data_IF_465014505478
#
_entry.id   IF_465014505478
#
_cell.length_a   1.000
_cell.length_b   1.000
_cell.length_c   1.000
_cell.angle_alpha   90.00
_cell.angle_beta   90.00
_cell.angle_gamma   90.00
#
_symmetry.space_group_name_H-M   'P 1'
#
loop_
_entity.id
_entity.type
_entity.pdbx_description
1 polymer ?
#
# COMPACT_ATOMS: atom_id res chain seq x y z
N UNK A 1 -62.43 -6.94 12.96
CA UNK A 1 -61.48 -6.83 13.53
C UNK A 1 -59.86 -7.30 13.28
N UNK A 2 -59.51 -6.96 12.62
CA UNK A 2 -57.98 -7.41 12.47
C UNK A 2 -57.13 -6.06 13.25
N UNK A 3 -56.34 -6.80 14.14
CA UNK A 3 -55.38 -5.81 14.61
C UNK A 3 -54.19 -5.57 14.23
N UNK A 4 -53.92 -4.40 13.87
CA UNK A 4 -52.93 -3.75 12.85
C UNK A 4 -51.66 -3.93 14.33
N UNK A 5 -50.38 -4.88 13.50
CA UNK A 5 -48.98 -4.85 14.01
C UNK A 5 -48.56 -3.40 13.06
N UNK A 6 -48.56 -2.66 14.31
CA UNK A 6 -47.41 -1.26 14.03
C UNK A 6 -45.61 -2.29 14.74
N UNK A 7 -45.35 -2.38 13.33
CA UNK A 7 -43.73 -2.69 13.62
C UNK A 7 -43.32 -1.19 13.73
N UNK A 8 -42.50 -1.00 15.12
CA UNK A 8 -41.99 -0.06 15.22
C UNK A 8 -40.64 0.03 14.76
N UNK A 9 -40.33 0.64 13.64
CA UNK A 9 -39.21 0.83 13.27
C UNK A 9 -37.79 1.52 14.58
N UNK A 10 -37.26 0.33 15.51
CA UNK A 10 -36.49 0.56 16.01
C UNK A 10 -35.26 1.48 15.50
N UNK A 11 -35.71 2.61 14.99
CA UNK A 11 -33.69 3.68 15.01
C UNK A 11 -32.97 3.28 15.88
N UNK A 12 -32.18 2.23 15.73
CA UNK A 12 -30.93 1.77 15.90
C UNK A 12 -30.46 3.08 16.50
N UNK A 13 -29.28 3.42 17.17
CA UNK A 13 -28.79 4.67 17.27
C UNK A 13 -27.16 3.82 16.34
N UNK A 14 -26.97 5.10 14.91
CA UNK A 14 -25.87 4.58 14.66
C UNK A 14 -25.04 5.60 15.11
N UNK A 15 -24.34 4.49 16.52
CA UNK A 15 -22.49 5.32 16.21
C UNK A 15 -22.04 5.30 15.39
N UNK A 16 -21.10 6.13 15.16
CA UNK A 16 -20.22 6.80 13.93
C UNK A 16 -19.61 5.36 13.91
N UNK A 17 -19.87 4.66 12.65
CA UNK A 17 -18.64 3.45 12.08
C UNK A 17 -18.18 3.84 11.00
N UNK A 18 -16.68 3.74 11.22
CA UNK A 18 -15.92 3.92 10.06
C UNK A 18 -15.63 2.51 9.41
N UNK A 19 -15.65 2.27 8.30
CA UNK A 19 -15.35 1.27 7.61
C UNK A 19 -13.74 1.61 6.92
N UNK A 20 -13.16 -0.28 7.54
CA UNK A 20 -12.06 -0.77 6.70
C UNK A 20 -12.12 -0.28 5.62
N UNK A 21 -10.63 0.39 5.63
CA UNK A 21 -9.74 0.43 4.27
C UNK A 21 -8.96 -0.96 3.47
N UNK A 22 -9.79 -0.82 2.17
CA UNK A 22 -9.68 -2.12 1.79
C UNK A 22 -8.94 -1.75 -0.10
N UNK A 23 -8.35 -2.57 -0.80
CA UNK A 23 -7.53 -2.32 -1.32
C UNK A 23 -8.86 -2.51 -2.80
N UNK A 24 -8.66 -1.56 -3.82
CA UNK A 24 -9.78 -2.32 -4.60
C UNK A 24 -8.91 -2.55 -6.29
N UNK A 25 -7.59 -1.56 -6.29
CA UNK A 25 -6.98 -2.20 -7.92
C UNK A 25 -5.50 -1.90 -6.84
N UNK A 26 -4.76 -3.34 -7.72
CA UNK A 26 -3.39 -3.61 -8.10
C UNK A 26 -2.87 -3.74 -9.34
N UNK A 27 -1.98 -2.41 -9.47
CA UNK A 27 -1.62 -3.06 -11.02
C UNK A 27 0.35 -2.90 -10.94
N UNK A 28 0.88 -3.07 -11.97
CA UNK A 28 2.42 -3.35 -12.10
C UNK A 28 2.19 -2.93 -13.49
N UNK A 29 3.19 -2.12 -13.33
CA UNK A 29 3.77 -1.39 -15.00
C UNK A 29 4.81 -1.22 -15.08
N UNK A 30 5.61 -0.99 -16.15
CA UNK A 30 6.85 -0.62 -16.69
C UNK A 30 6.84 0.67 -16.08
N UNK A 31 8.26 1.35 -15.30
CA UNK A 31 8.84 2.78 -14.93
C UNK A 31 9.53 2.98 -15.97
N UNK A 32 7.90 4.20 -16.75
CA UNK A 32 8.88 4.78 -18.27
C UNK A 32 8.76 6.30 -17.20
N UNK A 33 10.19 6.85 -18.26
CA UNK A 33 9.85 8.13 -17.81
C UNK A 33 8.72 9.29 -18.81
N UNK A 34 8.32 8.16 -19.26
CA UNK A 34 7.12 8.66 -20.46
C UNK A 34 5.74 8.33 -20.18
N UNK A 35 4.77 9.66 -20.24
CA UNK A 35 3.32 9.15 -20.31
C UNK A 35 2.48 8.02 -20.87
N UNK A 36 3.42 7.94 -22.22
CA UNK A 36 2.79 6.75 -23.19
C UNK A 36 3.87 5.85 -23.67
N UNK A 37 3.54 4.73 -24.03
CA UNK A 37 4.52 3.90 -24.71
C UNK A 37 3.52 3.79 -26.15
N UNK A 38 3.98 4.66 -27.50
CA UNK A 38 3.93 4.55 -28.90
C UNK A 38 4.19 3.03 -29.05
N UNK A 39 3.40 1.83 -29.33
CA UNK A 39 3.29 0.60 -30.00
C UNK A 39 4.64 0.61 -31.33
N UNK A 40 5.67 0.40 -31.71
CA UNK A 40 6.47 0.64 -32.49
C UNK A 40 8.00 0.84 -32.89
N UNK A 41 8.49 1.02 -31.44
CA UNK A 41 9.85 1.13 -31.53
C UNK A 41 10.83 0.41 -30.62
N UNK A 42 11.49 -0.57 -30.97
CA UNK A 42 12.22 -1.64 -30.22
C UNK A 42 13.36 -0.82 -29.12
N UNK A 43 12.68 0.26 -27.91
CA UNK A 43 13.91 0.66 -27.11
C UNK A 43 14.91 -0.25 -26.57
N UNK A 44 16.38 -0.45 -27.00
CA UNK A 44 16.81 -1.05 -26.17
C UNK A 44 16.84 0.16 -24.39
N UNK A 45 16.46 -0.78 -23.57
CA UNK A 45 16.81 -0.52 -22.01
C UNK A 45 17.80 -1.02 -21.87
N UNK A 46 19.09 -0.16 -21.82
CA UNK A 46 20.53 -0.81 -20.91
C UNK A 46 20.35 -1.18 -19.58
N UNK A 47 19.57 -1.09 -18.93
CA UNK A 47 19.18 -1.42 -17.35
C UNK A 47 18.17 -2.29 -17.14
N UNK A 48 17.92 -2.87 -16.04
CA UNK A 48 17.02 -3.83 -16.26
C UNK A 48 15.75 -3.31 -16.27
N UNK A 49 14.53 -4.02 -16.53
CA UNK A 49 13.17 -3.39 -16.55
C UNK A 49 12.98 -3.39 -14.76
N UNK A 50 12.45 -2.00 -15.25
CA UNK A 50 11.96 -1.36 -13.20
C UNK A 50 9.97 -1.23 -13.08
N UNK A 51 9.52 -2.29 -12.18
CA UNK A 51 8.56 -2.28 -12.21
C UNK A 51 7.80 -1.35 -10.85
N UNK A 52 6.58 -0.47 -11.60
CA UNK A 52 6.17 0.82 -10.80
C UNK A 52 4.48 0.08 -10.34
N UNK A 53 4.72 0.10 -9.09
CA UNK A 53 3.35 -1.01 -8.68
C UNK A 53 2.88 0.27 -7.62
N UNK A 54 1.04 0.05 -8.34
CA UNK A 54 0.20 1.09 -7.51
C UNK A 54 -1.31 0.42 -6.71
N UNK A 55 -1.29 1.33 -5.67
CA UNK A 55 -2.64 0.08 -5.25
C UNK A 55 -3.38 1.33 -4.57
N UNK A 56 -4.72 1.29 -5.55
CA UNK A 56 -5.72 2.01 -5.24
C UNK A 56 -6.54 1.63 -4.33
N UNK A 57 -7.02 2.64 -3.25
CA UNK A 57 -7.93 1.92 -1.97
C UNK A 57 -9.57 2.93 -1.78
N UNK A 58 -10.10 2.38 -1.02
CA UNK A 58 -11.64 2.28 -0.86
C UNK A 58 -11.50 3.54 -0.25
N UNK A 59 -10.40 4.62 0.41
CA UNK A 59 -10.68 5.38 1.14
C UNK A 59 -9.63 6.81 0.41
N UNK A 60 -10.33 8.04 0.29
CA UNK A 60 -9.47 9.12 0.16
C UNK A 60 -9.19 10.13 0.80
N UNK A 61 -8.36 11.53 0.82
CA UNK A 61 -7.96 12.28 1.63
C UNK A 61 -9.39 12.71 2.26
N UNK A 62 -10.61 12.87 1.03
CA UNK A 62 -12.07 13.30 1.51
C UNK A 62 -12.55 12.18 2.20
N UNK A 63 -12.32 11.14 2.67
CA UNK A 63 -12.68 10.59 2.97
C UNK A 63 -12.67 10.47 4.59
N UNK A 64 -11.07 11.08 5.18
CA UNK A 64 -10.72 11.08 6.39
C UNK A 64 -11.06 12.55 6.75
N UNK A 65 -11.11 13.52 5.93
CA UNK A 65 -11.48 15.05 6.05
C UNK A 65 -13.21 14.76 6.58
N UNK A 66 -14.21 13.91 6.05
CA UNK A 66 -15.23 13.47 6.38
C UNK A 66 -15.23 12.52 7.82
N UNK A 67 -14.48 11.54 8.53
CA UNK A 67 -14.24 10.70 9.12
C UNK A 67 -13.79 11.77 10.10
N UNK A 68 -12.81 12.40 9.94
CA UNK A 68 -12.39 12.92 11.10
C UNK A 68 -13.22 14.18 11.69
N UNK A 69 -14.56 14.89 10.99
CA UNK A 69 -15.42 15.65 11.45
C UNK A 69 -16.26 15.25 12.20
N UNK A 70 -16.38 13.72 12.00
CA UNK A 70 -17.33 12.89 12.86
C UNK A 70 -16.72 12.41 14.65
N UNK A 71 -15.22 12.87 14.50
CA UNK A 71 -14.14 11.90 15.33
C UNK A 71 -13.73 12.81 16.31
N UNK A 72 -13.28 12.77 17.71
CA UNK A 72 -12.77 13.84 18.29
C UNK A 72 -10.87 13.01 18.21
N UNK A 73 -10.73 12.04 17.60
CA UNK A 73 -9.47 11.41 17.05
C UNK A 73 -9.32 10.67 16.17
N UNK A 74 -8.24 10.62 15.18
CA UNK A 74 -8.53 9.45 14.15
C UNK A 74 -6.97 9.45 13.93
N UNK A 75 -6.39 7.97 13.64
CA UNK A 75 -4.91 7.62 13.40
C UNK A 75 -5.31 6.34 12.02
N UNK A 76 -4.69 6.69 11.25
CA UNK A 76 -4.85 5.52 10.24
C UNK A 76 -3.37 5.13 9.68
N UNK A 77 -3.13 4.30 9.34
CA UNK A 77 -2.19 3.42 8.65
C UNK A 77 -2.28 2.52 7.57
N UNK A 78 -1.49 2.20 6.71
CA UNK A 78 -1.49 1.60 5.62
C UNK A 78 0.36 1.07 5.87
N UNK A 79 0.11 -0.47 5.55
CA UNK A 79 1.31 -0.92 6.09
C UNK A 79 1.05 -2.17 4.54
N UNK A 80 2.35 -2.06 3.59
CA UNK A 80 2.83 -3.02 2.21
C UNK A 80 3.87 -3.72 2.83
N UNK A 81 3.88 -5.18 2.83
CA UNK A 81 4.78 -5.95 2.70
C UNK A 81 5.08 -7.13 1.65
N UNK A 82 6.02 -6.84 0.89
CA UNK A 82 6.11 -8.04 0.26
C UNK A 82 7.32 -8.61 -0.15
N UNK A 83 7.50 -9.82 -0.70
CA UNK A 83 8.57 -10.72 -0.33
C UNK A 83 8.43 -11.63 -1.75
N UNK A 84 9.52 -12.33 -2.08
CA UNK A 84 9.60 -13.03 -3.29
C UNK A 84 9.98 -14.57 -2.18
N UNK A 85 8.71 -15.00 -3.57
CA UNK A 85 8.54 -16.25 -2.70
C UNK A 85 9.22 -17.26 -2.02
N UNK A 86 10.53 -17.36 -2.71
CA UNK A 86 11.99 -18.16 -2.43
C UNK A 86 12.73 -17.31 -1.44
N UNK A 87 12.48 -16.48 -1.09
CA UNK A 87 13.57 -15.38 -0.21
C UNK A 87 12.65 -15.18 1.22
N UNK A 88 13.34 -15.38 1.72
CA UNK A 88 13.45 -14.94 3.28
C UNK A 88 13.45 -13.13 3.29
N UNK A 89 13.74 -12.48 2.51
CA UNK A 89 13.83 -10.94 2.39
C UNK A 89 12.79 -10.67 2.14
N UNK A 90 12.13 -9.07 2.46
CA UNK A 90 10.79 -8.66 2.58
C UNK A 90 11.20 -7.29 2.29
N UNK A 91 10.90 -6.66 1.79
CA UNK A 91 10.34 -4.90 1.43
C UNK A 91 9.09 -4.57 2.32
N UNK A 92 9.30 -3.49 2.88
CA UNK A 92 8.07 -3.00 3.88
C UNK A 92 7.83 -1.27 3.87
N UNK A 93 6.72 -1.21 3.38
CA UNK A 93 6.54 0.19 3.69
C UNK A 93 5.24 0.01 4.64
N UNK A 94 5.05 1.94 5.16
CA UNK A 94 4.01 2.27 5.62
C UNK A 94 3.71 3.63 5.25
N UNK A 95 2.50 3.73 5.63
CA UNK A 95 1.73 5.12 5.02
C UNK A 95 1.01 5.43 6.43
N UNK A 96 0.46 6.47 6.44
CA UNK A 96 -0.38 7.46 7.53
C UNK A 96 -1.16 7.77 6.54
N UNK A 97 -2.24 8.41 7.24
CA UNK A 97 -3.54 8.71 6.25
C UNK A 97 -4.16 7.77 5.31
N UNK A 98 -5.45 8.72 4.79
CA UNK A 98 -5.62 7.61 3.73
C UNK A 98 -5.39 8.24 2.09
N UNK A 99 -4.34 7.83 1.58
CA UNK A 99 -4.42 8.43 0.17
C UNK A 99 -4.90 7.85 -1.02
N UNK A 100 -5.86 6.98 -0.78
CA UNK A 100 -6.95 6.79 -2.53
C UNK A 100 -5.83 6.05 -3.42
N UNK A 101 -4.93 6.32 -3.46
CA UNK A 101 -3.37 5.70 -4.68
C UNK A 101 -2.44 5.47 -3.84
N UNK A 102 -1.81 4.67 -3.61
CA UNK A 102 -0.47 3.74 -2.85
C UNK A 102 0.48 3.89 -4.17
N UNK A 103 1.27 4.79 -4.42
CA UNK A 103 2.59 4.26 -5.01
C UNK A 103 3.72 4.22 -4.54
N UNK A 104 3.85 2.66 -4.60
CA UNK A 104 4.91 1.33 -4.17
C UNK A 104 6.04 1.83 -5.23
N UNK A 105 6.63 3.02 -5.95
CA UNK A 105 7.49 2.59 -6.70
C UNK A 105 8.89 2.64 -6.21
N UNK A 106 10.02 1.57 -6.85
CA UNK A 106 11.27 1.16 -6.48
C UNK A 106 11.77 2.39 -6.05
N UNK A 107 11.68 3.35 -6.77
CA UNK A 107 12.55 5.08 -6.56
C UNK A 107 11.48 5.39 -6.23
N UNK A 108 11.62 5.84 -4.73
CA UNK A 108 11.02 6.61 -3.58
C UNK A 108 10.28 8.13 -4.53
N UNK A 109 10.54 8.32 -5.75
CA UNK A 109 10.39 9.75 -6.18
C UNK A 109 9.02 9.81 -6.85
N UNK A 110 8.21 8.94 -6.44
CA UNK A 110 7.09 9.18 -6.83
C UNK A 110 6.27 10.11 -6.25
N UNK A 111 6.60 11.00 -4.73
CA UNK A 111 6.01 11.95 -3.72
C UNK A 111 6.85 13.05 -3.44
N UNK A 112 6.15 13.74 -4.69
CA UNK A 112 7.42 15.11 -4.63
C UNK A 112 7.85 16.09 -3.24
N UNK A 113 6.66 16.35 -2.23
CA UNK A 113 6.97 16.59 -1.27
C UNK A 113 7.54 15.59 -0.14
N UNK A 114 8.23 14.39 -0.08
CA UNK A 114 9.01 13.88 -0.02
C UNK A 114 10.37 13.04 -0.17
N UNK A 115 10.61 13.81 -1.16
CA UNK A 115 11.68 13.38 -2.43
C UNK A 115 13.26 13.57 -1.62
N UNK A 116 13.37 14.98 -0.32
CA UNK A 116 14.36 14.85 0.24
C UNK A 116 14.60 14.12 1.39
N UNK A 117 13.81 13.69 1.99
CA UNK A 117 13.94 12.65 2.88
C UNK A 117 14.14 11.17 2.58
N UNK A 118 13.24 11.02 1.42
CA UNK A 118 13.57 9.80 0.71
C UNK A 118 14.98 9.34 0.26
N UNK A 119 15.69 10.85 -0.37
CA UNK A 119 16.50 10.31 -1.12
C UNK A 119 17.92 10.78 0.12
N UNK A 120 17.67 11.31 1.02
CA UNK A 120 18.77 11.37 2.06
C UNK A 120 18.81 9.81 2.92
N UNK A 121 17.91 8.75 2.96
CA UNK A 121 17.35 7.76 3.48
C UNK A 121 18.09 6.48 2.89
N UNK A 122 17.64 6.72 1.31
CA UNK A 122 18.20 5.95 -0.03
C UNK A 122 20.17 6.17 0.28
N UNK A 123 20.61 7.13 0.35
CA UNK A 123 21.77 7.78 0.54
C UNK A 123 22.66 7.53 1.64
N UNK A 124 21.68 7.26 2.80
CA UNK A 124 21.71 6.57 3.72
C UNK A 124 22.09 5.18 3.83
N UNK A 125 21.16 4.35 3.89
CA UNK A 125 21.53 2.74 3.06
C UNK A 125 22.49 2.78 2.29
N UNK A 126 22.98 3.54 1.27
CA UNK A 126 23.95 3.27 0.28
C UNK A 126 25.44 3.41 0.93
N UNK A 127 25.68 4.34 1.69
CA UNK A 127 26.96 4.65 2.62
C UNK A 127 27.20 3.47 3.48
N UNK A 128 25.83 2.97 3.79
CA UNK A 128 26.44 1.67 5.20
C UNK A 128 26.66 0.81 4.14
N UNK A 129 26.52 0.56 3.14
CA UNK A 129 27.51 -0.60 2.27
C UNK A 129 28.35 -0.12 1.75
N UNK A 130 28.74 1.52 1.49
CA UNK A 130 30.14 1.30 1.03
C UNK A 130 31.04 1.49 1.47
N UNK A 131 30.60 1.72 3.01
CA UNK A 131 31.71 1.94 4.19
C UNK A 131 32.21 -0.09 4.73
N UNK A 132 32.08 -0.87 3.95
CA UNK A 132 31.53 -2.08 4.56
C UNK A 132 30.71 -2.17 5.51
N UNK A 133 30.04 -1.47 5.93
CA UNK A 133 28.84 -1.82 7.37
C UNK A 133 28.49 -2.98 7.19
N UNK A 134 27.69 -3.41 8.44
CA UNK A 134 27.33 -4.80 8.02
C UNK A 134 25.87 -4.88 7.44
N UNK A 135 25.80 -5.53 6.55
CA UNK A 135 24.14 -5.22 5.92
C UNK A 135 22.96 -5.79 6.65
N UNK A 136 23.29 -6.00 7.84
CA UNK A 136 22.05 -5.66 8.87
C UNK A 136 22.45 -4.89 9.62
N UNK A 137 22.65 -3.47 9.38
CA UNK A 137 22.84 -2.30 10.55
C UNK A 137 21.75 -1.58 10.04
N UNK A 138 20.36 -1.77 10.63
CA UNK A 138 19.38 -0.76 10.68
C UNK A 138 19.46 0.31 11.03
N UNK A 139 18.84 1.17 9.67
CA UNK A 139 18.48 2.64 10.15
C UNK A 139 17.09 2.99 10.57
N UNK A 140 17.36 4.04 11.46
CA UNK A 140 15.78 4.44 11.65
C UNK A 140 15.50 5.52 10.32
N UNK A 141 14.52 5.47 10.17
CA UNK A 141 13.66 6.21 9.26
C UNK A 141 12.31 7.28 10.44
N UNK A 142 13.09 8.43 10.82
CA UNK A 142 12.35 9.03 10.97
C UNK A 142 11.40 10.29 10.18
N UNK A 143 10.44 9.89 9.88
CA UNK A 143 9.19 11.08 9.12
C UNK A 143 9.37 12.23 10.03
N UNK A 144 10.04 13.58 9.53
CA UNK A 144 10.06 14.59 10.87
C UNK A 144 9.11 15.46 9.75
N UNK A 145 8.64 15.34 8.36
CA UNK A 145 7.73 16.07 7.50
C UNK A 145 6.57 15.60 7.70
N UNK A 146 5.88 16.48 8.21
CA UNK A 146 3.91 16.19 8.18
C UNK A 146 3.75 16.63 6.88
N UNK A 147 4.15 16.73 5.75
CA UNK A 147 3.96 16.44 3.97
C UNK A 147 4.32 15.30 4.25
N UNK A 148 4.77 14.21 4.53
CA UNK A 148 5.74 13.11 4.04
C UNK A 148 4.68 11.98 4.35
N UNK A 149 3.79 11.47 3.85
CA UNK A 149 2.84 10.33 4.05
C UNK A 149 3.46 8.68 4.49
N UNK A 150 4.53 8.55 4.40
CA UNK A 150 5.26 7.99 4.89
C UNK A 150 6.06 7.82 6.11
N UNK A 151 5.15 6.39 7.41
CA UNK A 151 5.50 6.14 8.52
C UNK A 151 7.24 4.82 8.95
N UNK A 152 7.19 4.29 7.62
CA UNK A 152 7.72 3.10 7.44
C UNK A 152 8.85 2.77 6.52
N UNK A 153 9.55 2.87 6.57
CA UNK A 153 10.79 2.27 5.30
C UNK A 153 11.92 1.39 5.56
N UNK A 154 12.14 0.60 4.65
CA UNK A 154 13.22 -0.27 4.31
C UNK A 154 14.58 0.28 5.20
N UNK A 155 14.74 -0.29 6.77
CA UNK A 155 15.70 0.10 7.34
C UNK A 155 17.32 -0.17 7.17
N UNK A 156 17.34 -1.56 6.34
CA UNK A 156 18.26 -2.40 5.75
C UNK A 156 18.44 -1.72 4.35
N UNK A 157 19.93 -2.20 4.23
CA UNK A 157 20.39 -2.33 2.45
C UNK A 157 19.08 -3.43 1.58
N UNK A 158 19.34 -4.57 2.72
CA UNK A 158 19.10 -5.91 1.80
C UNK A 158 17.53 -5.42 1.37
N UNK A 159 16.83 -5.16 2.34
CA UNK A 159 15.34 -5.10 2.84
C UNK A 159 15.33 -4.13 1.32
N UNK A 160 16.32 -2.73 1.24
CA UNK A 160 15.73 -2.01 0.32
C UNK A 160 16.08 -2.65 -0.63
N UNK A 161 16.82 -3.24 -1.40
CA UNK A 161 17.18 -3.82 -2.84
C UNK A 161 15.96 -5.19 -2.79
N UNK A 162 15.23 -5.79 -1.76
CA UNK A 162 14.33 -6.51 -1.90
C UNK A 162 13.13 -6.07 -2.52
N UNK A 163 12.28 -4.57 -2.50
CA UNK A 163 11.71 -3.96 -2.81
C UNK A 163 11.48 -4.08 -4.46
N UNK A 164 13.03 -3.99 -5.22
CA UNK A 164 13.15 -4.51 -6.24
C UNK A 164 12.52 -5.56 -6.66
N UNK A 165 11.09 -5.61 -7.81
CA UNK A 165 10.61 -6.67 -8.54
C UNK A 165 11.81 -7.27 -9.86
N UNK A 166 11.57 -8.04 -9.35
CA UNK A 166 12.76 -9.04 -10.96
C UNK A 166 11.01 -9.66 -11.86
N UNK A 167 11.27 -9.71 -12.88
CA UNK A 167 10.66 -10.48 -14.31
C UNK A 167 10.93 -11.66 -14.11
N UNK A 168 9.24 -12.63 -13.90
CA UNK A 168 9.12 -13.70 -13.86
C UNK A 168 9.15 -14.42 -12.65
N UNK A 169 9.76 -13.96 -11.79
CA UNK A 169 9.57 -14.45 -10.01
C UNK A 169 8.34 -14.21 -9.44
N UNK A 170 7.71 -15.34 -8.63
CA UNK A 170 6.63 -14.87 -7.75
C UNK A 170 6.88 -14.46 -6.41
N UNK A 171 6.47 -13.43 -5.92
CA UNK A 171 6.13 -12.55 -5.06
C UNK A 171 4.55 -13.15 -4.43
N UNK A 172 4.57 -12.23 -2.99
CA UNK A 172 3.19 -12.49 -2.02
C UNK A 172 3.60 -10.65 -1.49
N UNK A 173 2.41 -10.40 -1.94
CA UNK A 173 2.22 -8.62 -1.23
C UNK A 173 1.18 -8.64 -0.22
N UNK A 174 1.45 -8.05 0.92
CA UNK A 174 0.21 -8.18 1.91
C UNK A 174 0.02 -7.08 2.63
N UNK A 175 -1.09 -6.33 2.27
CA UNK A 175 -1.69 -5.28 2.46
C UNK A 175 -2.37 -5.20 3.64
N UNK A 176 -2.06 -4.73 4.90
CA UNK A 176 -2.23 -3.97 6.07
C UNK A 176 -3.00 -2.70 6.57
N UNK A 177 -4.75 -2.65 6.67
CA UNK A 177 -4.86 -1.53 6.75
C UNK A 177 -5.05 -1.32 8.37
N UNK A 178 -5.10 -0.20 8.91
CA UNK A 178 -5.51 -0.10 10.58
C UNK A 178 -6.20 1.39 11.07
N UNK A 179 -7.09 1.05 11.01
CA UNK A 179 -7.69 2.61 11.58
C UNK A 179 -8.13 2.82 12.92
N UNK A 180 -7.58 3.46 13.43
CA UNK A 180 -7.88 3.38 15.16
C UNK A 180 -8.54 5.20 15.21
N UNK A 181 -9.86 4.88 16.23
CA UNK A 181 -10.71 6.31 16.18
C UNK A 181 -11.00 6.49 16.83
N UNK A 182 -11.59 7.47 17.73
CA UNK A 182 -12.31 7.80 19.18
C UNK A 182 -13.10 8.75 18.65
N UNK A 183 -14.40 8.56 19.10
CA UNK A 183 -15.34 9.05 19.67
C UNK A 183 -15.90 9.63 20.56
N UNK A 184 -16.51 10.55 20.97
CA UNK A 184 -17.12 11.54 22.08
C UNK A 184 -18.72 11.58 22.10
N UNK A 185 -19.59 10.79 22.40
CA UNK A 185 -21.06 10.86 22.28
C UNK A 185 -21.79 10.73 23.50
N UNK A 186 -22.93 11.90 23.44
CA UNK A 186 -23.57 12.09 25.26
C UNK A 186 -22.88 11.12 26.11
N UNK A 187 -21.72 12.34 26.45
CA UNK A 187 -20.94 12.47 27.87
C UNK A 187 -20.21 10.66 27.63
N UNK A 188 -20.43 9.66 26.75
CA UNK A 188 -19.91 8.45 26.47
C UNK A 188 -18.30 8.84 25.59
N UNK A 189 -17.04 8.31 26.19
CA UNK A 189 -16.47 8.05 25.21
C UNK A 189 -15.90 6.70 24.54
N UNK A 190 -15.47 6.54 23.76
CA UNK A 190 -15.39 5.01 22.91
C UNK A 190 -13.62 5.52 21.72
N UNK A 191 -13.13 4.14 21.99
CA UNK A 191 -12.03 3.94 21.19
C UNK A 191 -12.52 2.77 20.64
N UNK A 192 -11.97 3.10 18.81
CA UNK A 192 -12.34 2.01 17.82
C UNK A 192 -11.34 1.85 17.01
N UNK A 193 -11.70 0.55 16.04
CA UNK A 193 -10.27 0.00 15.56
C UNK A 193 -11.58 -0.63 13.92
N UNK A 194 -11.01 -0.53 12.51
CA UNK A 194 -11.00 -0.61 11.60
C UNK A 194 -9.94 -1.16 11.26
N UNK A 195 -10.08 -2.85 10.90
CA UNK A 195 -8.98 -3.30 10.34
C UNK A 195 -9.20 -4.01 8.89
N UNK A 196 -8.80 -4.22 8.22
CA UNK A 196 -8.21 -5.09 7.23
C UNK A 196 -7.24 -6.17 6.79
N UNK A 197 -6.57 -6.91 6.35
CA UNK A 197 -5.43 -7.47 5.83
C UNK A 197 -5.72 -8.40 4.34
N UNK A 198 -5.64 -8.29 3.90
CA UNK A 198 -5.49 -9.29 2.37
C UNK A 198 -4.04 -9.62 1.37
N UNK A 199 -3.66 -10.39 0.89
CA UNK A 199 -2.54 -10.54 0.48
C UNK A 199 -2.44 -11.21 -1.32
N UNK A 200 -2.06 -10.69 -2.03
CA UNK A 200 -1.59 -10.61 -3.45
C UNK A 200 -0.85 -11.59 -3.63
N UNK A 201 -0.66 -12.57 -4.50
CA UNK A 201 0.18 -13.19 -5.37
C UNK A 201 0.17 -13.13 -6.90
N UNK A 202 0.98 -12.66 -7.21
CA UNK A 202 1.62 -11.92 -8.37
C UNK A 202 3.00 -12.65 -9.25
N UNK A 203 3.07 -12.42 -10.18
CA UNK A 203 4.53 -12.54 -10.98
C UNK A 203 4.49 -11.67 -12.06
N UNK A 204 5.80 -10.29 -11.99
CA UNK A 204 5.68 -9.50 -12.81
C UNK A 204 5.90 -10.36 -14.21
N UNK A 205 5.17 -9.86 -15.35
CA UNK A 205 6.18 -10.08 -16.89
C UNK A 205 5.71 -8.62 -17.77
N UNK A 206 6.45 -8.63 -19.10
CA UNK A 206 6.94 -7.92 -19.65
C UNK A 206 5.93 -7.45 -20.77
N UNK A 207 4.73 -8.02 -20.52
CA UNK A 207 3.59 -8.65 -21.47
C UNK A 207 2.33 -7.30 -20.66
N UNK A 208 2.28 -6.20 -20.84
CA UNK A 208 1.42 -5.85 -20.00
C UNK A 208 0.84 -4.65 -20.61
N UNK A 209 -0.43 -4.79 -19.94
CA UNK A 209 -2.01 -4.36 -19.93
C UNK A 209 -2.75 -5.14 -19.62
N UNK A 210 -2.55 -5.71 -18.04
CA UNK A 210 -4.13 -6.47 -17.58
C UNK A 210 -4.21 -5.54 -16.76
N UNK A 211 -5.98 -6.01 -16.68
CA UNK A 211 -6.99 -5.08 -15.86
C UNK A 211 -7.47 -6.72 -15.14
N UNK A 212 -7.51 -6.59 -13.73
CA UNK A 212 -8.80 -7.98 -13.47
C UNK A 212 -9.09 -7.66 -11.98
N UNK A 213 -10.00 -8.14 -11.71
CA UNK A 213 -10.45 -8.26 -9.82
C UNK A 213 -10.01 -9.58 -9.14
N UNK A 214 -10.01 -10.22 -8.05
CA UNK A 214 -9.50 -11.00 -7.49
C UNK A 214 -9.80 -12.19 -7.60
N UNK A 215 -11.20 -12.33 -8.00
CA UNK A 215 -11.66 -13.68 -8.84
C UNK A 215 -11.31 -14.29 -9.85
N UNK A 216 -10.66 -12.91 -11.20
CA UNK A 216 -10.60 -13.02 -12.18
C UNK A 216 -8.75 -13.48 -12.05
N UNK A 217 -7.61 -12.87 -10.69
CA UNK A 217 -6.55 -13.31 -10.76
C UNK A 217 -6.74 -14.92 -10.46
N UNK A 218 -7.57 -15.26 -9.26
CA UNK A 218 -7.66 -16.54 -8.32
C UNK A 218 -8.08 -17.65 -9.92
N UNK A 219 -8.98 -17.33 -10.92
CA UNK A 219 -9.32 -18.28 -11.21
C UNK A 219 -8.05 -18.50 -12.53
N UNK A 220 -7.53 -17.71 -12.51
CA UNK A 220 -6.07 -18.09 -13.72
C UNK A 220 -5.13 -18.65 -12.82
N UNK A 221 -4.56 -18.25 -11.88
CA UNK A 221 -4.09 -19.44 -10.85
C UNK A 221 -4.26 -20.59 -10.91
N UNK A 222 -5.39 -21.02 -10.77
CA UNK A 222 -5.82 -22.72 -11.16
C UNK A 222 -5.21 -22.79 -12.22
N UNK A 223 -5.75 -22.03 -13.69
CA UNK A 223 -5.65 -22.92 -14.90
C UNK A 223 -3.90 -22.77 -15.02
N UNK A 224 -3.54 -22.91 -14.42
CA UNK A 224 -1.20 -22.73 -14.51
C UNK A 224 -1.09 -24.24 -14.23
N UNK A 225 -1.72 -25.03 -13.45
CA UNK A 225 -1.66 -26.80 -13.52
C UNK A 225 -1.79 -27.79 -13.73
N UNK A 226 -2.35 -27.50 -15.22
CA UNK A 226 -3.02 -28.17 -16.01
C UNK A 226 -1.92 -27.61 -17.02
N UNK A 227 -0.92 -28.14 -17.62
CA UNK A 227 0.25 -28.38 -18.55
C UNK A 227 1.53 -29.08 -18.16
#
# INVERSE_FOLDING_TARGET
MYPSLLVGLVCGVSALRISPEIPLDFSIHLCTHHRRHEHGHMQYLPHPPRYCVTMRSSKSQKDLAKDRKGTTSISSTVRFTWRQVTSARQCQFGFQGYQGEYRLSPDFGAYDECQYVLSRHSHALSEVLARGGPLSKALHFNASDPACPFTYLPTTYADYVSCALNSNEWYIMDWQSSIRYDTYHKGNYGSYYANHTTSFVFQPSDNLLRNGTEVEWLARLMHLETR
#
